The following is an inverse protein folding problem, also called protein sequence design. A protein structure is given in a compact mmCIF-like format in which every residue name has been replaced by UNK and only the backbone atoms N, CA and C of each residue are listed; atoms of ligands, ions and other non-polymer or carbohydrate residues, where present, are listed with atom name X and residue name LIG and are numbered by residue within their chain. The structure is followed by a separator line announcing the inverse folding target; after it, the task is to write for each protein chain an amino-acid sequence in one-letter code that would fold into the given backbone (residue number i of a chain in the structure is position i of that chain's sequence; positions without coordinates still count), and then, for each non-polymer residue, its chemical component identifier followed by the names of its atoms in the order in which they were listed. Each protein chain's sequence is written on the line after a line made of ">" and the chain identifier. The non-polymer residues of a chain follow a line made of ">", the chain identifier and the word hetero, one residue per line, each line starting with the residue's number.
data_IF_848829405961
#
_entry.id   IF_848829405961
#
_cell.length_a   1.000
_cell.length_b   1.000
_cell.length_c   1.000
_cell.angle_alpha   90.00
_cell.angle_beta   90.00
_cell.angle_gamma   90.00
#
_symmetry.space_group_name_H-M   'P 1'
#
loop_
_entity.id
_entity.type
_entity.pdbx_description
1 polymer ?
#
# COMPACT_ATOMS: atom_id res chain seq x y z
N UNK A 1 -42.68 -18.89 -8.17
CA UNK A 1 -42.40 -17.73 -8.95
C UNK A 1 -40.85 -18.29 -10.05
N UNK A 2 -40.95 -17.51 -11.08
CA UNK A 2 -39.89 -17.94 -12.30
C UNK A 2 -38.68 -17.17 -11.73
N UNK A 3 -37.09 -17.94 -12.10
CA UNK A 3 -36.38 -18.06 -12.08
C UNK A 3 -35.72 -15.94 -12.39
N UNK A 4 -36.26 -15.84 -13.31
CA UNK A 4 -36.17 -14.29 -13.52
C UNK A 4 -36.70 -13.17 -12.95
N UNK A 5 -37.87 -13.62 -12.22
CA UNK A 5 -38.89 -12.96 -11.34
C UNK A 5 -38.06 -12.95 -9.87
N UNK A 6 -36.92 -14.00 -9.53
CA UNK A 6 -36.07 -14.44 -8.33
C UNK A 6 -35.19 -13.32 -8.68
N UNK A 7 -34.18 -13.22 -9.84
CA UNK A 7 -33.08 -12.08 -10.17
C UNK A 7 -33.44 -10.89 -10.07
N UNK A 8 -34.57 -10.31 -10.50
CA UNK A 8 -35.36 -9.06 -10.26
C UNK A 8 -35.78 -8.90 -9.19
N UNK A 9 -35.82 -9.61 -8.27
CA UNK A 9 -36.29 -9.64 -6.98
C UNK A 9 -35.15 -9.60 -6.17
N UNK A 10 -34.31 -10.29 -6.12
CA UNK A 10 -32.85 -9.96 -5.13
C UNK A 10 -32.12 -8.85 -6.09
N UNK A 11 -32.35 -8.38 -7.17
CA UNK A 11 -31.67 -6.99 -7.31
C UNK A 11 -32.47 -5.78 -7.05
N UNK A 12 -33.48 -6.05 -6.22
CA UNK A 12 -34.13 -4.86 -5.62
C UNK A 12 -34.18 -5.03 -4.43
N UNK A 13 -34.04 -6.23 -3.75
CA UNK A 13 -33.40 -6.47 -2.54
C UNK A 13 -32.13 -5.99 -2.02
N UNK A 14 -31.30 -5.32 -3.14
CA UNK A 14 -29.73 -5.54 -2.97
C UNK A 14 -28.86 -6.82 -2.74
N UNK A 15 -29.19 -7.98 -3.43
CA UNK A 15 -28.71 -8.94 -3.28
C UNK A 15 -28.70 -9.27 -4.69
N UNK A 16 -27.25 -9.38 -4.93
CA UNK A 16 -26.22 -9.68 -6.46
C UNK A 16 -26.48 -11.36 -6.23
N UNK A 17 -26.98 -12.18 -7.99
CA UNK A 17 -26.80 -13.54 -8.22
C UNK A 17 -25.88 -13.29 -9.13
N UNK A 18 -25.26 -14.83 -8.97
CA UNK A 18 -24.51 -14.62 -10.04
C UNK A 18 -23.44 -15.64 -10.23
N UNK A 19 -22.77 -16.52 -11.19
CA UNK A 19 -22.13 -17.33 -11.37
C UNK A 19 -20.85 -17.48 -11.26
N UNK A 20 -20.14 -18.70 -10.19
CA UNK A 20 -18.83 -18.63 -9.76
C UNK A 20 -18.11 -19.44 -10.84
N UNK A 21 -16.73 -19.06 -10.97
CA UNK A 21 -15.76 -19.92 -12.10
C UNK A 21 -16.08 -21.50 -12.09
N UNK A 22 -16.42 -22.17 -10.63
CA UNK A 22 -16.54 -23.67 -10.49
C UNK A 22 -18.43 -23.87 -11.15
N UNK A 23 -18.74 -22.86 -12.02
CA UNK A 23 -20.23 -23.16 -11.76
C UNK A 23 -21.23 -23.23 -10.86
N UNK A 24 -21.03 -22.70 -9.99
CA UNK A 24 -22.12 -22.71 -8.99
C UNK A 24 -22.38 -21.52 -8.78
N UNK A 25 -23.78 -20.99 -8.24
CA UNK A 25 -24.53 -19.67 -8.26
C UNK A 25 -23.64 -19.46 -6.64
N UNK A 26 -22.86 -18.22 -6.37
CA UNK A 26 -22.50 -16.92 -5.80
C UNK A 26 -23.71 -15.84 -5.49
N UNK A 27 -23.57 -15.33 -4.22
CA UNK A 27 -24.93 -14.45 -3.97
C UNK A 27 -23.55 -13.09 -3.03
N UNK A 28 -24.04 -12.33 -3.28
CA UNK A 28 -23.59 -11.13 -2.51
C UNK A 28 -24.54 -9.86 -1.85
N UNK A 29 -24.84 -9.70 -1.09
CA UNK A 29 -26.11 -8.22 -0.55
C UNK A 29 -26.29 -8.63 1.02
N UNK A 30 -27.18 -7.96 1.26
CA UNK A 30 -27.47 -8.17 2.78
C UNK A 30 -27.80 -9.73 3.16
N UNK A 31 -27.50 -10.25 4.43
CA UNK A 31 -27.76 -11.25 4.93
C UNK A 31 -29.28 -11.67 4.79
N UNK A 32 -29.82 -10.58 5.60
CA UNK A 32 -31.13 -11.12 5.96
C UNK A 32 -31.88 -11.53 4.43
N UNK A 33 -32.01 -10.90 3.91
CA UNK A 33 -32.53 -10.86 2.25
C UNK A 33 -32.16 -11.75 1.43
N UNK A 34 -30.75 -12.28 1.74
CA UNK A 34 -30.32 -13.59 1.38
C UNK A 34 -30.67 -15.15 2.09
N UNK A 35 -31.42 -14.75 3.45
CA UNK A 35 -31.62 -15.92 4.41
C UNK A 35 -32.66 -16.66 3.71
N UNK A 36 -33.93 -15.20 3.91
CA UNK A 36 -35.24 -15.53 3.11
C UNK A 36 -35.09 -15.55 1.63
N UNK A 37 -34.23 -15.78 0.67
CA UNK A 37 -34.92 -16.30 -1.05
C UNK A 37 -33.60 -17.55 -1.05
N UNK A 38 -32.94 -18.26 0.08
CA UNK A 38 -32.31 -19.51 -0.05
C UNK A 38 -32.92 -20.53 -0.32
N UNK A 39 -34.14 -20.63 -0.04
CA UNK A 39 -35.42 -21.93 -0.60
C UNK A 39 -35.56 -22.06 -1.67
N UNK A 40 -35.57 -20.28 -2.43
CA UNK A 40 -36.06 -20.51 -4.01
C UNK A 40 -34.81 -20.57 -4.90
N UNK A 41 -33.81 -19.94 -4.14
CA UNK A 41 -32.50 -19.86 -4.66
C UNK A 41 -32.31 -21.55 -5.02
N UNK A 42 -32.21 -22.64 -4.17
CA UNK A 42 -32.19 -24.05 -4.19
C UNK A 42 -33.45 -24.20 -5.40
N UNK A 43 -34.21 -23.79 -5.57
CA UNK A 43 -35.37 -24.69 -6.41
C UNK A 43 -35.12 -24.30 -7.72
N UNK A 44 -35.15 -23.38 -7.91
CA UNK A 44 -34.34 -22.50 -9.27
C UNK A 44 -33.12 -22.81 -9.57
N UNK A 45 -32.39 -23.03 -9.52
CA UNK A 45 -30.87 -23.54 -9.43
C UNK A 45 -30.27 -23.65 -10.98
N UNK A 46 -30.95 -24.57 -11.66
CA UNK A 46 -30.48 -24.98 -13.07
C UNK A 46 -30.92 -23.80 -14.05
N UNK A 47 -32.06 -23.23 -13.61
CA UNK A 47 -32.54 -22.02 -14.76
C UNK A 47 -31.95 -20.94 -14.36
N UNK A 48 -31.37 -20.48 -12.91
CA UNK A 48 -31.11 -19.43 -12.83
C UNK A 48 -29.46 -19.74 -13.41
N UNK A 49 -28.86 -20.84 -13.13
CA UNK A 49 -27.40 -21.02 -13.81
C UNK A 49 -27.85 -20.56 -15.73
N UNK A 50 -28.91 -21.13 -15.89
CA UNK A 50 -28.79 -20.70 -17.56
C UNK A 50 -28.93 -19.54 -17.87
N UNK A 51 -29.53 -18.99 -17.10
CA UNK A 51 -30.23 -17.49 -16.80
C UNK A 51 -29.12 -16.41 -17.01
N UNK A 52 -27.49 -17.04 -15.95
CA UNK A 52 -26.76 -15.75 -15.46
C UNK A 52 -25.63 -16.39 -16.81
N UNK A 53 -25.48 -17.70 -17.49
CA UNK A 53 -25.00 -17.85 -18.43
C UNK A 53 -25.36 -17.83 -19.76
N UNK A 54 -26.35 -17.16 -20.11
CA UNK A 54 -27.21 -16.31 -21.10
C UNK A 54 -26.69 -14.72 -20.75
N UNK A 55 -26.95 -14.28 -20.09
CA UNK A 55 -26.50 -12.89 -19.38
C UNK A 55 -25.33 -12.78 -19.54
N UNK A 56 -24.17 -13.52 -19.39
CA UNK A 56 -22.91 -13.53 -19.18
C UNK A 56 -22.21 -13.15 -20.19
N UNK A 57 -22.25 -11.66 -20.28
CA UNK A 57 -21.20 -10.84 -20.85
C UNK A 57 -20.31 -9.86 -19.68
N UNK A 58 -20.49 -10.51 -18.52
CA UNK A 58 -20.12 -10.00 -17.25
C UNK A 58 -19.76 -11.09 -16.49
N UNK A 59 -18.68 -11.47 -16.46
CA UNK A 59 -17.38 -12.64 -15.49
C UNK A 59 -17.46 -12.49 -13.56
N UNK A 60 -18.28 -13.08 -13.39
CA UNK A 60 -17.61 -13.83 -12.03
C UNK A 60 -17.70 -12.92 -10.63
N UNK A 61 -18.23 -12.56 -10.24
CA UNK A 61 -18.32 -11.66 -9.12
C UNK A 61 -17.86 -12.45 -7.60
N UNK A 62 -16.95 -13.50 -7.72
CA UNK A 62 -16.09 -13.95 -7.02
C UNK A 62 -14.60 -13.14 -6.90
N UNK A 63 -14.33 -12.31 -7.68
CA UNK A 63 -13.22 -11.54 -7.78
C UNK A 63 -13.79 -9.68 -7.57
N UNK A 64 -14.01 -9.54 -6.51
CA UNK A 64 -14.26 -8.28 -5.92
C UNK A 64 -13.09 -7.45 -6.05
N UNK A 65 -12.92 -6.77 -6.93
CA UNK A 65 -11.75 -6.02 -7.47
C UNK A 65 -10.60 -5.80 -5.87
N UNK A 66 -9.78 -7.26 -6.95
CA UNK A 66 -7.98 -6.17 -6.62
C UNK A 66 -7.60 -6.14 -8.10
N UNK A 67 -8.07 -4.35 -8.02
CA UNK A 67 -7.03 -3.44 -9.05
C UNK A 67 -5.75 -4.15 -9.00
N UNK A 68 -5.17 -4.54 -10.27
CA UNK A 68 -3.77 -4.72 -10.30
C UNK A 68 -2.75 -4.19 -9.68
N UNK A 69 -1.84 -4.20 -8.64
CA UNK A 69 -0.45 -3.37 -8.11
C UNK A 69 -0.30 -2.47 -8.89
N UNK A 70 -0.03 -2.83 -10.29
CA UNK A 70 0.88 -2.28 -11.45
C UNK A 70 -0.18 -1.66 -11.81
N UNK A 71 -1.25 -1.55 -12.46
CA UNK A 71 -2.31 -1.14 -12.88
C UNK A 71 -2.54 0.47 -11.89
N UNK A 72 -2.93 -0.13 -10.33
CA UNK A 72 -2.63 0.74 -9.03
C UNK A 72 -1.81 2.05 -9.12
N UNK A 73 -0.73 1.68 -9.26
CA UNK A 73 0.52 2.73 -9.07
C UNK A 73 0.43 3.28 -10.51
N UNK A 74 0.26 2.52 -11.75
CA UNK A 74 -0.15 3.34 -13.18
C UNK A 74 -0.82 4.31 -13.00
N UNK A 75 -1.83 4.29 -12.29
CA UNK A 75 -3.16 5.11 -12.37
C UNK A 75 -3.18 6.33 -11.45
N UNK A 76 -2.33 5.95 -10.22
CA UNK A 76 -1.58 6.75 -9.26
C UNK A 76 -0.72 7.77 -10.02
N UNK A 77 0.36 7.33 -10.79
CA UNK A 77 1.06 7.83 -11.33
C UNK A 77 0.79 8.92 -12.38
N UNK A 78 -0.27 8.81 -12.94
CA UNK A 78 -1.05 9.47 -13.82
C UNK A 78 -1.94 10.77 -13.13
N UNK A 79 -2.57 10.02 -12.25
CA UNK A 79 -3.40 11.26 -11.39
C UNK A 79 -1.96 12.52 -11.09
N UNK A 80 -1.27 11.65 -10.37
CA UNK A 80 -0.15 12.57 -9.85
C UNK A 80 0.26 13.67 -11.25
N UNK A 81 0.53 12.88 -12.21
CA UNK A 81 1.51 14.02 -13.33
C UNK A 81 0.03 15.11 -13.76
N UNK A 82 -1.83 14.92 -13.59
CA UNK A 82 -2.02 15.66 -13.86
C UNK A 82 -2.12 16.52 -12.58
N UNK A 83 -1.75 16.51 -11.29
CA UNK A 83 -2.29 17.06 -10.45
C UNK A 83 -2.99 16.83 -9.47
N UNK A 84 -3.30 15.58 -9.48
CA UNK A 84 -4.40 15.37 -8.84
C UNK A 84 -4.13 15.08 -7.66
N UNK A 85 -4.07 14.75 -6.19
CA UNK A 85 -3.32 14.35 -5.02
C UNK A 85 -4.73 14.79 -3.87
N UNK A 86 -5.61 15.08 -4.43
CA UNK A 86 -6.94 14.85 -3.51
C UNK A 86 -7.03 13.52 -3.03
N UNK A 87 -7.05 13.31 -1.70
CA UNK A 87 -6.73 11.64 -1.53
C UNK A 87 -8.46 10.98 -1.57
N UNK A 88 -9.60 11.74 -1.28
CA UNK A 88 -11.12 11.43 -1.64
C UNK A 88 -11.15 10.94 -3.41
N UNK A 89 -11.00 11.99 -3.67
CA UNK A 89 -10.82 12.00 -5.48
C UNK A 89 -10.37 10.59 -5.64
N UNK A 90 -9.13 10.67 -5.50
CA UNK A 90 -8.08 9.48 -5.83
C UNK A 90 -8.37 7.94 -5.52
N UNK A 91 -9.13 8.13 -4.17
CA UNK A 91 -9.71 6.72 -4.00
C UNK A 91 -10.96 6.59 -4.76
N UNK A 92 -11.95 7.54 -5.15
CA UNK A 92 -13.12 7.47 -5.80
C UNK A 92 -12.70 6.72 -7.41
N UNK A 93 -11.72 7.34 -7.82
CA UNK A 93 -11.00 6.85 -9.13
C UNK A 93 -10.57 5.51 -9.08
N UNK A 94 -9.69 4.86 -7.82
CA UNK A 94 -9.73 3.58 -7.66
C UNK A 94 -10.99 2.90 -7.26
N UNK A 95 -11.72 2.85 -6.80
CA UNK A 95 -12.82 2.40 -6.34
C UNK A 95 -13.75 2.08 -7.42
N UNK A 96 -13.66 3.10 -8.34
CA UNK A 96 -14.67 2.75 -9.87
C UNK A 96 -13.59 2.01 -10.47
N UNK A 97 -12.43 1.76 -10.95
CA UNK A 97 -11.24 1.10 -11.29
C UNK A 97 -11.77 -0.12 -10.59
N UNK A 98 -12.31 -0.67 -9.30
CA UNK A 98 -12.33 -1.95 -9.25
C UNK A 98 -13.29 -2.22 -9.54
N UNK A 99 -14.54 -1.73 -9.77
CA UNK A 99 -15.84 -2.23 -10.09
C UNK A 99 -16.09 -1.94 -11.38
N UNK A 100 -15.77 -1.59 -12.58
CA UNK A 100 -16.06 -0.94 -13.88
C UNK A 100 -14.90 -1.03 -14.73
N UNK A 101 -14.91 -1.46 -15.49
CA UNK A 101 -13.85 -2.31 -16.55
C UNK A 101 -13.66 -1.58 -17.88
N UNK A 102 -14.72 -0.48 -17.97
CA UNK A 102 -14.43 0.34 -18.51
C UNK A 102 -14.12 1.57 -18.16
N UNK A 103 -14.08 2.14 -16.91
CA UNK A 103 -13.17 2.94 -16.32
C UNK A 103 -11.38 2.65 -16.07
N UNK A 104 -11.38 1.47 -15.78
CA UNK A 104 -10.59 0.71 -15.99
C UNK A 104 -9.82 0.43 -16.70
N UNK A 105 -10.20 0.74 -18.21
CA UNK A 105 -9.43 0.83 -19.44
C UNK A 105 -9.51 2.23 -20.11
N UNK A 106 -10.04 3.29 -19.68
CA UNK A 106 -10.28 4.12 -20.10
C UNK A 106 -8.50 5.08 -18.83
N UNK A 107 -8.81 4.61 -17.92
CA UNK A 107 -7.77 5.16 -17.02
C UNK A 107 -5.91 4.44 -16.84
N UNK A 108 -6.06 3.28 -17.74
CA UNK A 108 -5.16 2.31 -18.26
C UNK A 108 -4.65 3.23 -19.21
N UNK A 109 -5.75 3.28 -20.73
CA UNK A 109 -5.27 4.27 -21.53
C UNK A 109 -4.51 5.56 -21.39
N UNK A 110 -4.80 6.26 -19.88
CA UNK A 110 -5.04 7.44 -19.85
C UNK A 110 -3.47 7.27 -19.23
N UNK A 111 -3.08 6.90 -18.38
CA UNK A 111 -1.88 6.15 -17.77
C UNK A 111 -0.61 5.42 -18.50
N UNK A 112 -1.08 5.01 -19.58
CA UNK A 112 -0.13 4.85 -20.90
C UNK A 112 0.70 5.93 -21.47
N UNK A 113 -0.14 7.16 -21.79
CA UNK A 113 0.07 8.07 -22.19
C UNK A 113 1.64 9.02 -21.71
N UNK A 114 1.94 8.62 -20.10
CA UNK A 114 2.58 9.23 -19.57
C UNK A 114 3.92 7.93 -19.43
N UNK A 115 4.73 8.46 -20.20
CA UNK A 115 5.95 8.24 -20.77
C UNK A 115 7.01 8.92 -19.82
N UNK A 116 6.74 9.26 -18.47
CA UNK A 116 8.23 9.20 -17.30
C UNK A 116 8.96 8.46 -17.94
N UNK A 117 10.20 9.19 -18.54
CA UNK A 117 11.56 8.54 -18.54
C UNK A 117 11.80 7.79 -17.33
N UNK A 118 11.83 6.59 -17.22
CA UNK A 118 11.78 5.71 -15.60
C UNK A 118 12.88 6.74 -15.13
N UNK A 119 12.67 7.59 -14.07
CA UNK A 119 13.18 7.75 -12.97
C UNK A 119 14.17 6.67 -12.36
N UNK A 120 15.40 7.21 -12.59
CA UNK A 120 16.43 5.61 -12.34
C UNK A 120 15.96 5.30 -11.00
N UNK A 121 15.39 4.01 -10.98
CA UNK A 121 15.51 3.44 -10.09
C UNK A 121 16.30 4.15 -8.99
N UNK A 122 16.08 4.53 -7.84
CA UNK A 122 16.65 5.34 -6.95
C UNK A 122 18.30 4.10 -7.01
N UNK A 123 18.82 5.22 -7.36
CA UNK A 123 20.34 4.11 -7.46
C UNK A 123 20.77 3.27 -5.99
N UNK A 124 20.14 2.31 -5.63
CA UNK A 124 20.36 1.81 -4.63
C UNK A 124 21.50 2.72 -3.36
N UNK A 125 21.65 4.30 -3.14
CA UNK A 125 22.61 4.64 -2.68
C UNK A 125 22.66 3.80 -1.23
N UNK A 126 24.11 3.18 -1.39
CA UNK A 126 24.35 2.53 -0.53
C UNK A 126 24.11 2.92 0.78
N UNK A 127 23.57 1.83 1.35
CA UNK A 127 22.09 2.49 2.29
C UNK A 127 23.02 2.93 3.36
N UNK A 128 22.97 4.82 3.41
CA UNK A 128 23.25 5.70 4.11
C UNK A 128 22.84 5.42 5.31
N UNK A 129 22.95 4.24 6.17
CA UNK A 129 22.94 3.40 7.57
C UNK A 129 22.25 4.49 8.79
N UNK A 130 21.14 4.81 9.17
CA UNK A 130 20.11 6.03 10.16
C UNK A 130 20.86 6.00 11.38
N UNK A 131 20.60 7.58 11.40
CA UNK A 131 20.85 7.92 12.81
C UNK A 131 20.10 7.65 13.85
N UNK A 132 20.04 6.20 14.14
CA UNK A 132 19.26 6.48 15.61
C UNK A 132 20.36 7.15 16.95
N UNK A 133 19.83 7.29 18.37
CA UNK A 133 21.19 7.88 19.10
C UNK A 133 22.52 7.20 19.25
N UNK A 134 23.07 7.09 17.86
CA UNK A 134 23.73 6.14 17.12
C UNK A 134 24.34 6.20 15.95
N UNK A 135 23.95 7.22 15.51
CA UNK A 135 25.15 8.50 14.69
C UNK A 135 26.01 9.61 15.50
N UNK A 136 27.05 9.78 14.65
CA UNK A 136 28.17 10.93 15.42
C UNK A 136 26.94 12.00 14.89
N UNK A 137 26.93 12.28 14.03
CA UNK A 137 26.46 13.90 13.46
C UNK A 137 25.55 14.58 15.29
N UNK A 138 24.90 13.57 15.59
CA UNK A 138 23.93 14.74 16.72
C UNK A 138 25.04 14.77 18.30
N UNK A 139 26.49 14.72 17.74
CA UNK A 139 26.92 14.51 19.13
C UNK A 139 28.20 15.77 19.00
N UNK A 140 27.99 16.42 19.87
CA UNK A 140 29.17 17.22 19.95
C UNK A 140 30.42 16.59 20.13
N UNK A 141 32.05 16.81 19.53
CA UNK A 141 33.30 16.41 20.28
C UNK A 141 33.34 16.22 21.60
N UNK A 142 33.71 15.38 22.34
CA UNK A 142 34.10 15.38 23.36
C UNK A 142 35.52 16.01 23.87
N UNK A 143 35.35 17.57 24.03
CA UNK A 143 36.86 18.23 24.47
C UNK A 143 37.50 17.42 25.40
N UNK A 144 37.35 16.82 26.92
CA UNK A 144 37.50 16.29 27.65
C UNK A 144 38.36 15.68 27.69
N UNK A 145 38.28 14.50 25.85
CA UNK A 145 38.74 12.83 26.24
C UNK A 145 39.75 13.23 25.12
N UNK A 146 41.31 12.83 25.60
CA UNK A 146 42.04 12.67 25.00
C UNK A 146 42.26 12.00 23.62
N UNK A 147 41.53 11.01 23.72
CA UNK A 147 41.56 10.19 22.50
C UNK A 147 40.22 10.32 21.68
N UNK A 148 39.32 11.74 21.67
CA UNK A 148 38.57 11.53 20.84
C UNK A 148 37.41 10.83 21.21
N UNK A 149 35.76 11.58 21.29
CA UNK A 149 34.53 10.70 21.31
C UNK A 149 33.19 11.15 21.10
N UNK A 150 32.15 10.80 20.96
CA UNK A 150 30.50 11.38 21.52
C UNK A 150 30.54 12.11 22.60
N UNK A 151 30.46 13.51 22.50
CA UNK A 151 29.93 14.87 23.55
C UNK A 151 28.80 14.75 23.46
N UNK A 152 28.63 16.09 24.15
CA UNK A 152 26.67 16.07 24.55
C UNK A 152 26.03 16.02 22.71
N UNK A 153 24.75 15.59 23.23
CA UNK A 153 23.75 15.32 22.30
C UNK A 153 23.20 16.82 21.82
N UNK A 154 23.54 17.04 20.42
CA UNK A 154 23.24 18.26 20.56
C UNK A 154 21.85 19.18 20.13
N UNK A 155 20.63 17.49 19.86
CA UNK A 155 19.16 17.49 19.96
C UNK A 155 18.61 17.42 20.83
N UNK A 156 19.57 17.34 22.05
CA UNK A 156 18.83 17.49 23.59
C UNK A 156 18.16 15.82 23.97
N UNK A 157 18.08 14.79 22.78
CA UNK A 157 17.33 13.55 22.94
C UNK A 157 17.13 13.25 24.42
N UNK A 158 15.75 12.69 24.95
CA UNK A 158 15.89 12.20 26.38
C UNK A 158 16.36 11.72 26.78
N UNK A 159 16.97 10.56 26.33
CA UNK A 159 17.93 9.42 26.26
C UNK A 159 19.35 9.92 26.64
N UNK A 160 19.43 11.13 25.83
CA UNK A 160 20.49 11.74 26.32
C UNK A 160 21.04 12.78 27.65
N UNK A 161 20.00 12.29 28.40
CA UNK A 161 20.06 13.35 29.62
C UNK A 161 20.26 12.17 30.73
N UNK A 162 20.13 10.75 30.64
CA UNK A 162 20.15 9.90 31.07
C UNK A 162 21.89 9.61 31.82
N UNK A 163 22.45 9.57 32.84
CA UNK A 163 23.70 9.12 33.49
C UNK A 163 24.21 8.39 32.31
N UNK A 164 25.57 8.19 31.98
CA UNK A 164 26.07 7.37 31.17
C UNK A 164 25.27 7.35 29.59
N UNK A 165 24.47 7.58 29.28
CA UNK A 165 23.97 8.01 27.74
C UNK A 165 24.55 8.75 26.78
N UNK A 166 26.08 9.22 27.15
CA UNK A 166 26.49 10.12 26.52
C UNK A 166 28.30 10.20 26.74
N UNK A 167 28.71 8.86 26.72
CA UNK A 167 30.38 9.16 26.99
C UNK A 167 30.79 8.11 26.25
N UNK A 168 32.09 7.54 25.38
CA UNK A 168 32.61 6.78 25.62
C UNK A 168 33.83 6.97 26.66
N UNK A 169 34.09 6.70 27.43
CA UNK A 169 35.33 6.37 28.18
C UNK A 169 36.35 5.75 27.23
N UNK A 170 37.69 6.20 28.02
CA UNK A 170 38.83 5.14 27.10
C UNK A 170 38.56 4.02 26.97
N UNK A 171 37.92 3.54 27.61
CA UNK A 171 37.53 1.49 27.96
C UNK A 171 36.35 1.36 27.28
N UNK A 172 35.06 2.30 26.14
CA UNK A 172 34.17 1.86 25.79
C UNK A 172 34.27 1.59 24.01
N UNK A 173 34.10 0.34 23.98
CA UNK A 173 33.72 0.23 22.78
C UNK A 173 33.46 0.41 21.72
N UNK A 174 32.59 1.08 21.71
CA UNK A 174 31.83 1.77 20.58
C UNK A 174 32.72 3.16 20.09
N UNK A 175 33.71 3.48 18.97
CA UNK A 175 34.50 4.20 18.86
C UNK A 175 33.43 4.57 17.60
N UNK A 176 33.52 6.32 17.21
CA UNK A 176 32.92 7.62 15.81
C UNK A 176 34.31 7.74 14.90
N UNK A 177 34.41 6.96 14.01
CA UNK A 177 35.75 7.59 13.37
C UNK A 177 35.97 8.76 12.84
N UNK A 178 34.45 9.43 12.66
CA UNK A 178 34.94 10.92 12.75
C UNK A 178 35.54 11.86 13.82
N UNK A 179 35.21 11.34 14.72
CA UNK A 179 35.94 12.22 15.89
C UNK A 179 36.76 11.03 17.22
N UNK A 180 36.94 9.81 16.19
CA UNK A 180 38.58 9.27 17.17
C UNK A 180 39.41 10.34 16.48
N UNK A 181 40.54 10.30 17.06
CA UNK A 181 41.51 10.88 16.39
C UNK A 181 42.40 10.07 15.65
N UNK A 182 42.00 11.10 14.27
CA UNK A 182 42.63 10.44 13.11
C UNK A 182 44.68 10.57 13.57
N UNK A 183 45.15 9.82 13.59
CA UNK A 183 46.68 9.71 13.81
C UNK A 183 46.95 11.10 13.26
N UNK A 184 47.46 11.91 13.88
CA UNK A 184 48.15 13.05 13.48
C UNK A 184 49.60 13.14 12.90
N UNK A 185 48.89 12.44 11.44
CA UNK A 185 49.87 12.41 10.40
C UNK A 185 50.53 13.82 9.94
N UNK A 186 51.96 13.72 10.59
CA UNK A 186 52.57 15.20 10.24
C UNK A 186 51.88 16.33 11.11
N UNK A 187 53.16 16.54 11.95
CA UNK A 187 53.75 17.77 12.52
C UNK A 187 55.23 17.24 12.23
N UNK A 188 55.47 17.65 11.88
CA UNK A 188 56.94 18.23 11.18
C UNK A 188 57.14 19.48 10.75
#
# INVERSE_FOLDING_TARGET
>A
MTATALLDRARSAGVDLYRRSDGSIGCRGPKPALEGMLPEIREHRDELLALLAAGTAATDPGTAGNLDPTDEARIRRWLTFIEEHDPITVGEVLDRCRTDDDALSYYRARAAEVVIEAQPEPTAEPARQKPVCGRCQHFAPNEGNPTGGLGACRIDAPASRKAGSCWPWPDFAARCDRFSARQRKGMQ
#
